data_IF_663916894280
#
_entry.id   IF_663916894280
#
_cell.length_a   1.000
_cell.length_b   1.000
_cell.length_c   1.000
_cell.angle_alpha   90.00
_cell.angle_beta   90.00
_cell.angle_gamma   90.00
#
_symmetry.space_group_name_H-M   'P 1'
#
loop_
_entity.id
_entity.type
_entity.pdbx_description
1 polymer ?
#
# COMPACT_ATOMS: atom_id res chain seq x y z
N UNK A 1 -5.37 -27.84 11.74
CA UNK A 1 -4.90 -27.55 10.53
C UNK A 1 -4.53 -25.51 10.50
N UNK A 2 -3.26 -25.38 10.27
CA UNK A 2 -3.01 -23.84 10.13
C UNK A 2 -3.26 -23.43 8.77
N UNK A 3 -4.06 -22.55 8.56
CA UNK A 3 -4.32 -21.54 7.55
C UNK A 3 -3.30 -21.08 6.65
N UNK A 4 -3.33 -20.62 5.68
CA UNK A 4 -3.03 -20.34 4.79
C UNK A 4 -3.14 -18.59 4.37
N UNK A 5 -1.94 -17.80 4.33
CA UNK A 5 -2.16 -16.11 3.76
C UNK A 5 -1.32 -16.07 2.78
N UNK A 6 -1.35 -15.97 1.88
CA UNK A 6 -0.96 -15.58 0.58
C UNK A 6 -1.20 -14.36 0.63
N UNK A 7 0.63 -13.84 0.05
CA UNK A 7 0.52 -12.43 0.08
C UNK A 7 1.15 -11.85 -1.25
N UNK A 8 0.54 -11.05 -1.67
CA UNK A 8 0.67 -10.46 -3.25
C UNK A 8 1.92 -9.14 -2.55
N UNK A 9 3.15 -9.13 -3.47
CA UNK A 9 3.64 -8.28 -3.30
C UNK A 9 4.93 -8.61 -2.00
N UNK A 10 5.95 -9.59 -2.15
CA UNK A 10 6.13 -9.68 -0.97
C UNK A 10 7.23 -9.08 -0.96
N UNK A 11 7.99 -9.19 -1.76
CA UNK A 11 9.60 -8.25 -1.71
C UNK A 11 9.50 -6.65 -1.57
N UNK A 12 8.10 -6.47 -1.52
CA UNK A 12 7.71 -4.89 -1.76
C UNK A 12 7.45 -4.08 -0.05
N UNK A 13 7.40 -3.23 0.22
CA UNK A 13 7.08 -2.17 1.03
C UNK A 13 5.86 -3.02 2.25
N UNK A 14 5.11 -3.06 1.37
CA UNK A 14 3.90 -3.36 1.69
C UNK A 14 3.56 -4.90 1.86
N UNK A 15 3.88 -5.93 1.48
CA UNK A 15 3.60 -7.13 1.65
C UNK A 15 5.11 -7.40 2.41
N UNK A 16 5.71 -6.79 2.46
CA UNK A 16 6.88 -7.58 3.08
C UNK A 16 6.97 -6.65 4.71
N UNK A 17 6.08 -5.90 4.94
CA UNK A 17 5.22 -5.38 6.22
C UNK A 17 4.57 -6.41 6.83
N UNK A 18 3.35 -6.80 5.97
CA UNK A 18 2.84 -7.87 6.52
C UNK A 18 3.52 -9.45 6.54
N UNK A 19 4.21 -10.01 5.95
CA UNK A 19 4.87 -11.17 6.08
C UNK A 19 5.84 -10.75 7.48
N UNK A 20 6.47 -9.97 7.73
CA UNK A 20 7.04 -9.55 8.76
C UNK A 20 6.52 -9.70 10.42
N UNK A 21 5.32 -9.10 10.30
CA UNK A 21 4.75 -8.31 11.19
C UNK A 21 4.06 -10.01 11.61
N UNK A 22 3.42 -10.92 10.64
CA UNK A 22 2.69 -12.24 10.86
C UNK A 22 3.66 -13.36 11.40
N UNK A 23 4.75 -13.07 11.34
CA UNK A 23 6.38 -14.07 11.48
C UNK A 23 6.49 -13.49 13.13
N UNK A 24 6.20 -12.28 13.54
CA UNK A 24 6.67 -12.09 14.42
C UNK A 24 5.34 -11.79 15.59
N UNK A 25 4.25 -12.08 15.46
CA UNK A 25 3.29 -12.29 16.23
C UNK A 25 2.78 -13.77 16.43
N UNK A 26 2.81 -13.97 17.83
CA UNK A 26 3.10 -15.55 18.23
C UNK A 26 1.76 -16.18 18.23
N UNK A 27 0.34 -15.47 18.47
CA UNK A 27 -1.02 -15.97 17.39
C UNK A 27 -1.39 -16.14 16.35
N UNK A 28 -0.31 -15.05 15.09
CA UNK A 28 -0.70 -15.13 13.89
C UNK A 28 0.19 -16.10 13.05
N UNK A 29 1.13 -16.55 13.95
CA UNK A 29 2.41 -17.23 12.95
C UNK A 29 1.84 -18.66 13.10
N UNK A 30 1.19 -19.10 14.83
CA UNK A 30 0.84 -19.96 14.87
C UNK A 30 -0.24 -20.41 13.94
N UNK A 31 -1.18 -19.95 14.28
CA UNK A 31 -2.45 -19.50 12.95
C UNK A 31 -2.07 -19.94 11.44
N UNK A 32 -1.18 -19.00 11.16
CA UNK A 32 -0.91 -18.85 9.40
C UNK A 32 0.49 -19.35 9.17
N UNK A 33 0.21 -20.10 7.94
CA UNK A 33 1.70 -20.33 7.21
C UNK A 33 1.29 -19.13 6.19
N UNK A 34 3.13 -18.72 5.79
CA UNK A 34 2.75 -17.34 4.83
C UNK A 34 3.07 -17.70 3.31
N UNK A 35 2.84 -17.34 2.17
CA UNK A 35 3.12 -17.99 1.03
C UNK A 35 3.03 -16.40 0.63
N UNK A 36 4.33 -16.25 -0.13
CA UNK A 36 4.63 -14.68 -0.24
C UNK A 36 4.76 -14.66 -1.80
N UNK A 37 4.15 -13.80 -2.81
CA UNK A 37 3.85 -13.63 -4.21
C UNK A 37 4.75 -13.01 -4.80
N UNK A 38 5.86 -13.20 -5.85
CA UNK A 38 7.16 -12.64 -6.17
C UNK A 38 7.32 -12.91 -7.45
N UNK A 39 7.78 -12.04 -8.38
CA UNK A 39 7.78 -12.41 -9.94
C UNK A 39 9.17 -13.05 -10.55
N UNK A 40 10.08 -12.63 -9.19
CA UNK A 40 11.62 -13.57 -9.43
C UNK A 40 11.69 -13.93 -7.66
N UNK A 41 11.35 -15.35 -7.26
CA UNK A 41 12.05 -16.02 -6.54
C UNK A 41 13.61 -16.11 -6.00
N UNK A 42 14.35 -15.90 -7.30
CA UNK A 42 15.62 -15.66 -7.23
C UNK A 42 16.91 -14.80 -6.60
N UNK A 43 15.68 -13.68 -6.52
CA UNK A 43 16.02 -12.39 -6.02
C UNK A 43 17.17 -12.81 -4.85
N UNK A 44 17.54 -11.78 -4.15
CA UNK A 44 17.91 -11.29 -2.57
C UNK A 44 17.41 -11.43 -1.09
N UNK A 45 16.45 -10.48 -1.48
CA UNK A 45 15.11 -10.26 -0.97
C UNK A 45 13.92 -11.28 -0.68
N UNK A 46 14.06 -12.17 -1.58
CA UNK A 46 13.04 -13.03 -1.82
C UNK A 46 13.53 -14.62 -0.83
N UNK A 47 14.72 -14.59 -1.38
CA UNK A 47 15.50 -15.67 -0.15
C UNK A 47 15.62 -15.70 0.71
N UNK A 48 16.05 -14.56 1.37
CA UNK A 48 15.33 -14.16 2.58
C UNK A 48 14.56 -14.14 3.29
N UNK A 49 13.00 -14.20 2.92
CA UNK A 49 11.75 -14.35 3.04
C UNK A 49 11.71 -16.53 3.19
N UNK A 50 12.50 -16.85 2.52
CA UNK A 50 12.44 -18.38 1.99
C UNK A 50 12.99 -18.45 3.54
N UNK A 51 14.37 -18.62 3.89
CA UNK A 51 14.93 -18.39 5.22
C UNK A 51 14.34 -18.41 6.80
N UNK A 52 12.98 -17.74 6.39
CA UNK A 52 11.84 -17.35 7.80
C UNK A 52 11.26 -17.92 7.45
N UNK A 53 10.89 -19.33 6.81
CA UNK A 53 10.17 -20.28 6.23
C UNK A 53 8.77 -19.91 5.56
N UNK A 54 8.70 -18.65 5.12
CA UNK A 54 7.84 -18.03 3.94
C UNK A 54 8.02 -19.28 2.28
N UNK A 55 6.99 -19.40 2.13
CA UNK A 55 6.74 -20.40 0.79
C UNK A 55 6.62 -19.31 -0.43
N UNK A 56 7.58 -19.50 -1.50
CA UNK A 56 7.64 -18.43 -2.06
C UNK A 56 6.81 -19.15 -3.46
N UNK A 57 5.89 -18.75 -4.12
CA UNK A 57 5.63 -18.85 -5.56
C UNK A 57 5.48 -17.45 -6.32
N UNK A 58 6.05 -17.98 -7.57
CA UNK A 58 5.92 -16.85 -8.62
C UNK A 58 4.23 -16.94 -9.77
N UNK A 59 4.04 -15.59 -9.38
CA UNK A 59 2.62 -15.46 -10.58
C UNK A 59 2.89 -13.98 -10.87
N UNK A 60 2.24 -13.63 -12.00
CA UNK A 60 1.84 -12.47 -12.65
C UNK A 60 0.55 -12.22 -12.79
N UNK A 61 0.34 -10.90 -12.19
CA UNK A 61 -1.35 -10.18 -12.16
C UNK A 61 -1.75 -10.36 -12.85
N UNK A 62 -1.29 -10.18 -14.30
CA UNK A 62 -1.67 -9.52 -15.46
C UNK A 62 -2.39 -11.00 -15.90
N UNK A 63 -2.36 -13.02 -15.37
CA UNK A 63 -2.42 -13.52 -16.24
C UNK A 63 -3.14 -14.29 -14.54
N UNK A 64 -4.80 -14.57 -15.16
CA UNK A 64 -5.80 -14.91 -14.00
C UNK A 64 -5.21 -16.43 -13.76
N UNK A 65 -4.70 -17.42 -14.37
CA UNK A 65 -4.84 -18.31 -14.70
C UNK A 65 -3.27 -18.71 -13.31
N UNK A 66 -2.44 -17.75 -13.82
CA UNK A 66 -1.12 -17.61 -13.09
C UNK A 66 -1.66 -17.45 -11.69
N UNK A 67 -2.29 -16.29 -11.19
CA UNK A 67 -2.96 -15.95 -9.87
C UNK A 67 -3.96 -17.28 -9.13
N UNK A 68 -4.59 -17.76 -9.86
CA UNK A 68 -5.59 -18.91 -9.84
C UNK A 68 -4.94 -20.18 -8.94
N UNK A 69 -3.44 -20.40 -9.24
CA UNK A 69 -2.69 -21.06 -9.39
C UNK A 69 -1.76 -21.19 -8.24
N UNK A 70 -1.70 -19.43 -7.75
CA UNK A 70 -0.93 -19.10 -6.74
C UNK A 70 -1.64 -18.75 -5.43
N UNK A 71 -3.00 -18.62 -5.76
CA UNK A 71 -3.94 -18.47 -4.37
C UNK A 71 -4.71 -19.72 -3.96
N UNK A 72 -4.53 -21.05 -4.65
CA UNK A 72 -4.83 -22.28 -4.33
C UNK A 72 -4.76 -22.69 -2.98
N UNK A 73 -5.94 -22.90 -2.20
CA UNK A 73 -5.47 -23.45 -1.05
C UNK A 73 -5.55 -22.41 0.15
N UNK A 74 -5.60 -21.10 -0.15
CA UNK A 74 -5.41 -20.17 0.72
C UNK A 74 -6.71 -20.01 1.40
N UNK A 75 -6.57 -19.55 2.83
CA UNK A 75 -7.54 -19.25 3.73
C UNK A 75 -7.85 -17.68 3.24
N UNK A 76 -6.70 -16.74 3.40
CA UNK A 76 -6.38 -15.15 3.37
C UNK A 76 -5.62 -14.91 2.05
N UNK A 77 -5.86 -13.75 1.38
CA UNK A 77 -5.17 -13.25 0.56
C UNK A 77 -4.92 -11.76 1.02
N UNK A 78 -4.16 -11.44 0.88
CA UNK A 78 -3.33 -9.83 0.92
C UNK A 78 -3.21 -9.47 -0.42
N UNK A 79 -3.87 -8.50 -0.93
CA UNK A 79 -3.06 -8.09 -2.45
C UNK A 79 -2.91 -6.54 -2.04
N UNK A 80 -2.23 -5.97 -2.76
CA UNK A 80 -1.64 -5.08 -3.34
C UNK A 80 -1.24 -4.78 -4.66
N UNK A 81 -1.55 -3.74 -5.24
CA UNK A 81 -0.88 -3.50 -6.92
C UNK A 81 -0.26 -2.52 -7.28
N UNK A 82 0.52 -2.68 -7.48
CA UNK A 82 1.50 -0.87 -8.32
C UNK A 82 1.09 -0.75 -9.35
N UNK A 83 0.58 0.71 -9.54
CA UNK A 83 -0.06 1.76 -10.10
C UNK A 83 1.67 2.09 -11.06
N UNK A 84 2.54 2.22 -10.88
CA UNK A 84 3.22 2.92 -10.86
C UNK A 84 4.49 2.65 -11.74
N UNK A 85 4.51 1.06 -11.78
CA UNK A 85 4.75 -0.13 -12.73
C UNK A 85 5.05 0.41 -14.03
N UNK A 86 3.54 0.59 -14.26
CA UNK A 86 3.21 0.70 -15.59
C UNK A 86 2.54 2.21 -16.00
N UNK A 87 1.95 3.10 -15.21
CA UNK A 87 1.38 4.19 -14.86
C UNK A 87 0.02 4.51 -15.45
N UNK A 88 -0.72 3.20 -15.90
CA UNK A 88 -1.30 2.55 -16.46
C UNK A 88 -3.09 2.01 -15.47
N UNK A 89 -3.69 2.91 -15.03
CA UNK A 89 -5.22 2.44 -14.30
C UNK A 89 -6.13 1.33 -15.07
N UNK A 90 -6.03 1.02 -15.75
CA UNK A 90 -6.39 -0.03 -16.37
C UNK A 90 -5.77 -1.11 -16.53
N UNK A 91 -4.39 -1.37 -16.81
CA UNK A 91 -3.87 -2.42 -15.93
C UNK A 91 -3.65 -2.17 -14.47
N UNK A 92 -4.23 -1.54 -13.80
CA UNK A 92 -4.16 -1.77 -12.45
C UNK A 92 -5.27 -2.76 -12.24
N UNK A 93 -6.68 -2.15 -13.10
CA UNK A 93 -7.75 -2.63 -13.07
C UNK A 93 -8.02 -3.62 -13.07
N UNK A 94 -7.28 -4.43 -13.84
CA UNK A 94 -7.31 -6.16 -14.50
C UNK A 94 -6.54 -6.43 -13.63
N UNK A 95 -5.28 -6.35 -13.41
CA UNK A 95 -4.65 -7.30 -11.99
C UNK A 95 -5.71 -7.45 -11.02
N UNK A 96 -6.00 -6.07 -10.62
CA UNK A 96 -7.08 -6.50 -9.22
C UNK A 96 -8.31 -7.21 -9.23
N UNK A 97 -8.84 -7.32 -10.43
CA UNK A 97 -10.09 -8.09 -10.79
C UNK A 97 -9.88 -9.63 -11.23
N UNK A 98 -8.62 -9.69 -11.89
CA UNK A 98 -8.22 -11.05 -11.43
C UNK A 98 -7.79 -12.29 -10.74
N UNK A 99 -7.38 -10.93 -9.41
CA UNK A 99 -7.18 -11.24 -8.40
C UNK A 99 -8.13 -11.84 -7.35
N UNK A 100 -9.06 -10.83 -7.48
CA UNK A 100 -10.42 -10.94 -7.08
C UNK A 100 -11.42 -11.93 -7.52
N UNK A 101 -11.62 -11.76 -8.75
CA UNK A 101 -12.41 -12.96 -9.64
C UNK A 101 -11.56 -14.67 -9.27
N UNK A 102 -10.45 -14.63 -9.10
CA UNK A 102 -9.14 -16.29 -8.67
C UNK A 102 -9.96 -15.86 -7.43
N UNK A 103 -9.80 -15.16 -6.48
CA UNK A 103 -10.53 -15.44 -5.10
C UNK A 103 -11.72 -15.97 -4.70
N UNK A 104 -13.09 -15.56 -5.63
CA UNK A 104 -14.38 -15.88 -5.73
C UNK A 104 -13.88 -17.53 -6.11
N UNK A 105 -13.41 -18.08 -6.92
CA UNK A 105 -12.97 -18.97 -7.85
C UNK A 105 -13.03 -20.14 -7.22
N UNK A 106 -11.99 -19.73 -6.25
CA UNK A 106 -10.85 -20.73 -4.89
C UNK A 106 -11.70 -20.58 -4.06
N UNK A 107 -12.75 -19.80 -3.61
CA UNK A 107 -13.37 -19.73 -2.13
C UNK A 107 -12.56 -19.41 -1.18
N UNK A 108 -11.64 -18.10 -1.59
CA UNK A 108 -11.19 -17.68 -0.17
C UNK A 108 -12.01 -17.11 0.44
N UNK A 109 -11.67 -17.30 2.00
CA UNK A 109 -12.75 -16.70 3.52
C UNK A 109 -12.03 -15.70 3.67
N UNK A 110 -11.04 -14.89 3.30
CA UNK A 110 -10.91 -13.33 3.45
C UNK A 110 -10.06 -12.69 2.05
N UNK A 111 -9.96 -11.31 1.67
CA UNK A 111 -9.25 -11.07 0.98
C UNK A 111 -9.55 -9.69 1.39
N UNK A 112 -8.00 -9.05 1.80
CA UNK A 112 -7.51 -7.73 2.10
C UNK A 112 -7.09 -6.90 1.04
N UNK A 113 -7.24 -5.92 0.81
CA UNK A 113 -6.74 -5.60 -0.63
C UNK A 113 -6.48 -3.76 -0.12
N UNK A 114 -5.52 -3.50 -0.27
CA UNK A 114 -4.80 -2.17 -0.22
C UNK A 114 -5.12 -1.13 -1.06
N UNK A 115 -6.19 -0.36 -1.05
CA UNK A 115 -7.04 0.34 -1.73
C UNK A 115 -7.04 2.00 -1.83
N UNK A 116 -7.79 2.53 -2.16
CA UNK A 116 -7.79 3.97 -1.63
C UNK A 116 -8.84 4.62 -1.68
N UNK A 117 -9.10 6.03 -1.62
CA UNK A 117 -10.20 6.87 -1.86
C UNK A 117 -10.43 6.87 -3.66
N UNK A 118 -11.90 6.97 -4.05
CA UNK A 118 -11.99 7.68 -5.34
C UNK A 118 -12.14 9.35 -5.45
N UNK A 119 -10.42 9.67 -5.88
CA UNK A 119 -10.55 11.34 -5.76
C UNK A 119 -11.85 12.00 -6.53
N UNK A 120 -11.85 11.42 -8.01
CA UNK A 120 -12.90 12.09 -8.53
C UNK A 120 -14.46 11.78 -8.08
N UNK A 121 -14.70 11.09 -7.64
CA UNK A 121 -16.48 10.58 -7.29
C UNK A 121 -16.26 11.76 -5.72
N UNK A 122 -15.17 11.45 -4.76
CA UNK A 122 -15.13 12.18 -3.06
C UNK A 122 -15.19 13.55 -3.70
N UNK A 123 -14.71 13.98 -4.43
CA UNK A 123 -14.47 15.62 -4.93
C UNK A 123 -15.49 16.29 -6.14
N UNK A 124 -16.68 15.28 -6.54
CA UNK A 124 -17.05 15.50 -7.20
C UNK A 124 -17.10 16.21 -9.05
N UNK A 125 -15.87 15.47 -9.28
CA UNK A 125 -15.31 15.90 -10.24
C UNK A 125 -14.44 16.89 -10.42
N UNK A 126 -14.06 17.65 -9.87
CA UNK A 126 -13.19 18.74 -9.33
C UNK A 126 -11.58 18.67 -9.49
N UNK A 127 -11.12 16.90 -9.18
CA UNK A 127 -10.30 16.43 -9.35
C UNK A 127 -9.91 15.25 -9.79
N UNK A 128 -10.23 15.12 -11.47
CA UNK A 128 -10.14 14.13 -12.00
C UNK A 128 -9.17 13.61 -12.17
N UNK A 129 -7.66 14.13 -12.18
CA UNK A 129 -6.49 13.35 -12.51
C UNK A 129 -5.70 13.24 -11.42
N UNK A 130 -6.06 12.37 -10.51
CA UNK A 130 -6.00 11.05 -9.77
C UNK A 130 -5.91 9.59 -9.98
N UNK A 131 -5.27 9.20 -11.30
CA UNK A 131 -5.99 7.83 -11.67
C UNK A 131 -5.74 6.85 -10.48
N UNK A 132 -4.12 7.06 -9.89
CA UNK A 132 -3.90 5.72 -9.34
C UNK A 132 -4.41 5.76 -8.13
N UNK A 133 -5.21 6.23 -7.88
CA UNK A 133 -6.48 6.74 -6.75
C UNK A 133 -7.93 5.70 -7.31
N UNK A 134 -7.79 6.48 -7.95
CA UNK A 134 -9.93 6.05 -8.41
C UNK A 134 -9.39 4.42 -9.24
N UNK A 135 -8.20 3.98 -9.69
CA UNK A 135 -8.31 3.01 -10.14
C UNK A 135 -8.19 1.74 -9.17
N UNK A 136 -7.65 1.97 -7.96
CA UNK A 136 -7.89 1.23 -6.74
C UNK A 136 -8.97 0.94 -6.09
N UNK A 137 -9.61 2.46 -6.25
CA UNK A 137 -11.20 2.28 -5.90
C UNK A 137 -12.23 1.53 -6.66
N UNK A 138 -12.09 1.41 -7.94
CA UNK A 138 -12.59 0.86 -9.09
C UNK A 138 -12.43 -0.87 -8.64
N UNK A 139 -11.23 -1.11 -8.74
CA UNK A 139 -11.12 -2.55 -8.15
C UNK A 139 -11.70 -2.73 -6.46
N UNK A 140 -11.89 -2.41 -5.49
CA UNK A 140 -12.51 -2.12 -4.34
C UNK A 140 -14.00 -2.15 -4.81
N UNK A 141 -14.59 -1.27 -5.50
CA UNK A 141 -16.15 -2.06 -5.99
C UNK A 141 -16.13 -2.88 -6.69
N UNK A 142 -15.32 -3.74 -7.38
CA UNK A 142 -15.20 -4.98 -7.70
C UNK A 142 -15.08 -6.19 -7.27
N UNK A 143 -14.26 -6.03 -5.93
CA UNK A 143 -14.24 -6.65 -5.10
C UNK A 143 -15.71 -7.10 -4.16
N UNK A 144 -15.45 -5.78 -3.90
CA UNK A 144 -17.48 -5.43 -2.74
C UNK A 144 -18.16 -6.27 -3.88
N UNK A 145 -18.37 -6.41 -5.26
CA UNK A 145 -19.50 -7.21 -5.71
C UNK A 145 -19.13 -8.92 -6.38
N UNK A 146 -18.08 -9.30 -5.65
CA UNK A 146 -18.06 -10.49 -6.04
C UNK A 146 -18.30 -11.85 -4.99
N UNK A 147 -18.77 -10.99 -3.67
CA UNK A 147 -19.60 -11.35 -2.31
C UNK A 147 -18.31 -12.21 -1.64
N UNK A 148 -17.18 -12.31 -1.95
CA UNK A 148 -16.23 -12.76 -1.08
C UNK A 148 -15.92 -11.68 0.16
N UNK A 149 -15.55 -12.32 1.26
CA UNK A 149 -15.37 -12.05 2.75
C UNK A 149 -14.53 -10.78 2.47
N UNK A 150 -13.58 -9.34 2.62
CA UNK A 150 -13.19 -8.97 2.23
C UNK A 150 -13.50 -7.28 3.29
N UNK A 151 -11.76 -6.42 3.58
CA UNK A 151 -11.45 -6.03 4.12
C UNK A 151 -10.68 -4.72 3.39
N UNK A 152 -10.66 -3.43 3.18
CA UNK A 152 -10.07 -2.46 2.79
C UNK A 152 -9.11 -1.97 3.52
N UNK A 153 -7.80 -1.77 3.27
CA UNK A 153 -6.54 -0.72 4.01
C UNK A 153 -6.33 0.56 3.35
N UNK A 154 -6.90 1.31 3.68
CA UNK A 154 -6.84 2.46 2.89
C UNK A 154 -5.49 3.62 3.72
N UNK A 155 -4.68 3.62 3.21
CA UNK A 155 -3.04 4.23 3.98
C UNK A 155 -3.23 5.82 3.47
N UNK A 156 -2.14 6.04 4.28
CA UNK A 156 -2.40 7.40 4.58
C UNK A 156 -1.29 7.87 3.91
N UNK A 157 -0.72 9.31 3.51
CA UNK A 157 0.34 9.42 2.78
C UNK A 157 1.86 8.99 3.54
N UNK A 158 2.49 7.92 2.48
CA UNK A 158 4.11 7.40 3.16
C UNK A 158 4.63 8.36 3.35
N UNK A 159 5.91 7.97 4.74
CA UNK A 159 6.55 8.86 4.76
C UNK A 159 7.87 8.49 4.64
N UNK A 160 8.07 7.37 3.82
CA UNK A 160 9.12 7.14 2.53
C UNK A 160 9.52 8.25 1.52
N UNK A 161 8.07 9.10 1.00
CA UNK A 161 8.01 9.88 -0.03
C UNK A 161 9.14 11.24 0.43
N UNK A 162 9.39 11.69 1.71
CA UNK A 162 9.79 12.69 2.24
C UNK A 162 11.38 12.54 1.91
N UNK A 163 11.81 11.44 1.75
CA UNK A 163 13.19 11.12 1.70
C UNK A 163 13.60 11.80 0.19
N UNK A 164 13.00 12.06 -0.66
CA UNK A 164 12.85 12.68 -2.03
C UNK A 164 12.41 14.00 -2.16
N UNK A 165 11.87 14.67 -0.95
CA UNK A 165 11.10 15.94 -0.98
C UNK A 165 12.17 16.89 -0.12
N UNK A 166 12.93 16.26 0.46
CA UNK A 166 13.91 17.01 1.54
C UNK A 166 15.08 17.49 0.94
N UNK A 167 15.20 18.60 0.08
CA UNK A 167 16.60 18.82 -0.85
C UNK A 167 17.58 19.89 0.29
N UNK A 168 18.54 19.95 0.02
CA UNK A 168 19.60 20.23 1.02
C UNK A 168 20.04 21.84 -0.31
N UNK A 169 19.77 22.70 0.49
CA UNK A 169 20.24 24.19 0.09
C UNK A 169 22.02 24.41 -0.27
N UNK A 170 22.31 25.31 -0.92
CA UNK A 170 23.69 25.59 -0.79
C UNK A 170 24.01 26.25 0.70
N UNK A 171 23.37 26.76 0.94
CA UNK A 171 23.34 27.30 2.22
C UNK A 171 23.68 25.79 3.62
N UNK A 172 23.56 24.93 3.31
CA UNK A 172 23.43 23.93 3.91
C UNK A 172 22.04 23.07 4.57
N UNK A 173 20.99 24.11 4.75
CA UNK A 173 20.10 24.12 5.44
C UNK A 173 18.61 23.53 4.00
N UNK A 174 18.09 22.15 5.00
CA UNK A 174 17.21 21.29 4.34
C UNK A 174 15.98 22.45 3.92
N UNK A 175 15.58 22.21 2.36
CA UNK A 175 14.15 22.82 2.00
C UNK A 175 13.09 21.68 2.34
N UNK A 176 11.99 21.91 2.04
CA UNK A 176 10.83 21.03 2.35
C UNK A 176 9.75 22.09 1.38
N UNK A 177 9.25 21.84 0.43
CA UNK A 177 8.54 22.82 -0.34
C UNK A 177 7.22 22.03 -0.88
N UNK A 178 5.59 22.84 -0.70
CA UNK A 178 4.52 22.13 -1.16
C UNK A 178 3.90 23.14 -1.47
N UNK A 179 2.87 22.94 -2.15
CA UNK A 179 2.19 23.89 -2.39
C UNK A 179 0.43 24.23 -1.70
N UNK A 180 0.88 23.89 0.37
CA UNK A 180 0.01 23.61 0.94
C UNK A 180 0.40 24.35 2.13
N UNK A 181 -0.96 24.94 2.88
CA UNK A 181 0.05 25.91 3.95
C UNK A 181 0.23 24.98 5.36
N UNK A 182 1.64 25.36 6.06
CA UNK A 182 2.34 24.77 6.84
C UNK A 182 1.39 24.36 7.96
N UNK A 183 0.25 24.68 8.27
CA UNK A 183 -0.55 24.38 9.35
C UNK A 183 -1.77 22.37 8.47
N UNK A 184 -1.59 22.61 6.86
CA UNK A 184 -2.11 21.68 6.48
C UNK A 184 -2.05 20.59 7.14
N UNK A 185 -2.88 19.51 7.34
CA UNK A 185 -2.66 18.18 8.45
C UNK A 185 -2.60 16.88 6.98
N UNK A 186 -1.61 16.29 7.34
CA UNK A 186 -1.43 14.97 6.20
C UNK A 186 -1.21 13.63 7.18
N UNK A 187 -2.48 12.65 6.87
CA UNK A 187 -2.41 11.36 7.53
C UNK A 187 -1.32 10.92 7.28
N UNK A 188 -0.50 10.63 8.05
CA UNK A 188 1.12 9.94 7.64
C UNK A 188 1.12 8.32 8.23
N UNK A 189 1.78 7.25 7.21
CA UNK A 189 1.86 5.97 7.41
C UNK A 189 3.25 5.50 7.20
N UNK A 190 3.97 4.84 7.98
CA UNK A 190 4.67 4.06 7.74
C UNK A 190 4.90 2.93 6.89
N UNK A 191 5.00 3.05 5.74
CA UNK A 191 4.69 1.46 5.20
C UNK A 191 5.23 0.68 5.01
N UNK A 192 6.43 0.38 5.45
CA UNK A 192 7.49 -0.71 5.85
C UNK A 192 7.19 -1.46 7.41
N UNK A 193 6.23 -0.14 8.33
CA UNK A 193 6.08 -0.86 9.29
C UNK A 193 4.55 -0.82 9.90
N UNK A 194 3.94 -0.19 9.25
CA UNK A 194 2.27 0.01 9.74
C UNK A 194 1.12 -1.07 9.02
N UNK A 195 1.94 -1.09 7.77
CA UNK A 195 0.77 -1.78 6.74
C UNK A 195 0.68 -3.02 7.69
N UNK A 196 1.96 -3.67 7.86
CA UNK A 196 1.77 -5.32 8.91
C UNK A 196 0.99 -5.10 9.95
N UNK A 197 1.20 -4.18 10.47
CA UNK A 197 0.16 -3.99 12.22
C UNK A 197 -0.90 -4.02 11.42
N UNK A 198 -1.89 -2.81 10.51
CA UNK A 198 -2.98 -3.41 10.55
C UNK A 198 -3.94 -4.19 9.71
N UNK A 199 -2.22 -5.08 9.35
CA UNK A 199 -3.28 -6.63 8.81
C UNK A 199 -3.41 -7.47 9.48
N UNK A 200 -2.00 -7.33 10.57
CA UNK A 200 -2.66 -8.49 11.92
C UNK A 200 -3.66 -7.59 12.28
N UNK A 201 -4.45 -6.43 12.82
CA UNK A 201 -5.61 -5.81 13.68
C UNK A 201 -6.92 -6.53 12.69
N UNK A 202 -6.49 -6.59 11.58
CA UNK A 202 -7.29 -6.76 10.45
C UNK A 202 -7.72 -7.91 10.89
N UNK A 203 -6.61 -9.35 10.76
CA UNK A 203 -6.87 -10.73 10.26
C UNK A 203 -7.51 -11.14 12.01
N UNK A 204 -6.63 -10.59 13.31
CA UNK A 204 -7.97 -10.09 14.48
C UNK A 204 -9.15 -10.38 14.54
N UNK A 205 -9.43 -9.23 13.80
CA UNK A 205 -11.01 -9.08 13.96
C UNK A 205 -11.78 -9.18 12.85
N UNK A 206 -11.37 -9.96 11.64
CA UNK A 206 -11.86 -10.26 10.23
C UNK A 206 -13.61 -10.71 10.71
N UNK A 207 -14.26 -11.42 11.28
CA UNK A 207 -15.93 -11.12 11.42
C UNK A 207 -16.43 -9.84 11.50
N UNK A 208 -15.50 -8.87 12.08
CA UNK A 208 -16.01 -7.21 12.51
C UNK A 208 -15.89 -6.58 11.47
N UNK A 209 -14.56 -6.67 10.38
CA UNK A 209 -14.10 -5.96 9.84
C UNK A 209 -14.74 -6.35 8.56
N UNK A 210 -15.06 -7.35 8.05
CA UNK A 210 -16.01 -7.56 6.93
C UNK A 210 -16.85 -6.85 5.81
N UNK A 211 -16.46 -6.43 4.91
CA UNK A 211 -16.55 -5.01 3.87
C UNK A 211 -16.62 -3.66 4.44
N UNK A 212 -15.50 -3.30 5.58
CA UNK A 212 -14.93 -2.45 5.71
C UNK A 212 -14.22 -1.78 5.40
N UNK A 213 -14.03 -0.34 5.29
CA UNK A 213 -12.47 0.05 5.03
C UNK A 213 -12.02 0.81 6.37
N UNK A 214 -10.70 0.25 6.30
CA UNK A 214 -10.31 0.53 7.32
C UNK A 214 -8.64 2.09 7.03
N UNK A 215 -8.97 3.17 7.18
CA UNK A 215 -7.86 4.22 7.82
C UNK A 215 -7.08 4.02 7.84
N UNK A 216 -6.17 4.28 7.32
CA UNK A 216 -4.45 3.73 8.18
C UNK A 216 -3.60 4.78 8.29
N UNK A 217 -3.53 5.29 9.02
CA UNK A 217 -2.41 6.43 9.23
C UNK A 217 -1.94 6.26 11.02
N UNK A 218 -0.77 6.74 11.19
CA UNK A 218 -0.12 6.83 12.60
C UNK A 218 -0.48 7.69 12.98
N UNK A 219 -0.63 9.46 12.80
CA UNK A 219 -1.27 10.03 13.19
C UNK A 219 -1.25 11.17 11.65
N UNK A 220 -1.98 12.48 12.10
CA UNK A 220 -1.94 13.39 11.54
C UNK A 220 -0.50 14.61 11.22
N UNK A 221 0.11 15.15 10.85
CA UNK A 221 1.08 15.95 10.85
C UNK A 221 1.42 16.67 10.22
N UNK A 222 1.18 18.39 10.51
CA UNK A 222 1.34 19.12 9.60
C UNK A 222 3.19 19.77 8.60
N UNK A 223 3.33 20.11 7.91
CA UNK A 223 5.07 20.63 7.53
C UNK A 223 5.45 20.75 8.66
N UNK A 224 5.03 21.70 9.29
CA UNK A 224 5.82 22.79 10.65
C UNK A 224 6.03 21.39 11.38
N UNK A 225 5.82 20.34 12.03
CA UNK A 225 6.06 19.20 12.55
C UNK A 225 6.61 18.39 12.03
N UNK A 226 6.78 17.93 10.62
CA UNK A 226 7.64 17.52 9.95
C UNK A 226 9.28 17.83 9.79
N UNK A 227 9.07 19.26 9.66
CA UNK A 227 10.23 19.89 10.11
C UNK A 227 10.76 19.95 11.23
N UNK A 228 10.15 20.33 12.16
CA UNK A 228 10.70 19.92 13.67
C UNK A 228 11.20 18.66 14.18
N UNK A 229 10.31 17.60 13.49
CA UNK A 229 10.81 16.21 13.75
C UNK A 229 12.13 16.21 13.11
N UNK A 230 12.01 16.13 11.97
CA UNK A 230 13.26 16.53 11.24
C UNK A 230 14.41 16.64 11.79
N UNK A 231 14.43 17.99 12.33
CA UNK A 231 15.92 18.80 13.13
C UNK A 231 16.11 18.11 13.90
N UNK A 232 15.36 17.71 15.04
CA UNK A 232 15.22 16.67 15.75
C UNK A 232 16.19 15.49 15.78
N UNK A 233 15.39 14.49 14.59
CA UNK A 233 15.85 13.57 14.46
C UNK A 233 17.46 13.31 13.90
N UNK A 234 17.50 14.50 12.88
CA UNK A 234 19.19 14.66 11.84
C UNK A 234 19.98 15.42 12.50
N UNK A 235 19.73 16.73 13.45
CA UNK A 235 20.45 17.32 13.85
C UNK A 235 20.62 18.25 12.61
N UNK A 236 19.99 18.03 11.70
CA UNK A 236 20.62 19.39 10.54
C UNK A 236 18.94 20.16 10.45
N UNK A 237 19.41 22.29 10.16
CA UNK A 237 18.15 22.61 10.12
C UNK A 237 17.73 22.53 8.77
N UNK A 238 16.19 22.49 8.90
CA UNK A 238 15.15 22.54 7.78
C UNK A 238 14.32 24.12 7.88
N UNK A 239 13.44 24.17 6.47
CA UNK A 239 12.57 25.02 7.06
C UNK A 239 11.49 25.24 5.58
N UNK A 240 10.31 25.22 5.86
CA UNK A 240 9.32 24.72 5.13
C UNK A 240 8.90 26.08 4.23
N UNK A 241 8.62 25.73 2.94
CA UNK A 241 8.52 26.99 1.69
C UNK A 241 7.10 26.33 1.40
N UNK A 242 6.12 27.36 1.36
CA UNK A 242 4.77 27.21 0.67
C UNK A 242 5.12 27.74 -0.69
N UNK A 243 4.49 27.06 -1.26
CA UNK A 243 5.24 27.45 -3.30
C UNK A 243 3.75 27.45 -3.82
N UNK A 244 3.87 28.12 -5.07
CA UNK A 244 2.56 27.62 -5.98
C UNK A 244 2.17 26.20 -6.66
N UNK A 245 1.22 25.93 -6.77
CA UNK A 245 0.55 25.01 -7.69
C UNK A 245 1.17 25.00 -8.96
N UNK A 246 1.51 25.82 -9.56
CA UNK A 246 2.10 25.79 -10.98
C UNK A 246 3.72 25.66 -10.67
N UNK A 247 4.12 26.12 -9.75
CA UNK A 247 5.30 26.00 -9.31
C UNK A 247 5.90 24.33 -8.54
N UNK A 248 4.64 23.73 -8.36
CA UNK A 248 4.84 22.33 -7.78
C UNK A 248 4.90 21.27 -8.94
N UNK A 249 3.60 22.01 -9.77
CA UNK A 249 3.86 21.09 -11.44
C UNK A 249 4.87 20.72 -11.84
N UNK A 250 5.73 22.17 -11.77
CA UNK A 250 6.95 22.34 -12.38
C UNK A 250 8.46 21.43 -12.42
N UNK A 251 7.78 20.72 -11.04
CA UNK A 251 8.84 19.96 -10.26
C UNK A 251 8.50 18.29 -10.13
N UNK A 252 7.11 18.51 -11.07
CA UNK A 252 6.80 16.63 -11.15
C UNK A 252 6.70 16.47 -12.40
N UNK A 253 7.03 15.43 -12.88
CA UNK A 253 7.44 14.35 -13.99
C UNK A 253 5.88 14.68 -14.65
N UNK A 254 6.29 15.00 -16.24
CA UNK A 254 5.38 15.26 -17.25
C UNK A 254 3.67 14.94 -17.07
N UNK A 255 3.55 13.68 -16.71
CA UNK A 255 2.59 12.59 -16.82
C UNK A 255 1.71 12.65 -15.23
N UNK A 256 2.40 13.31 -14.66
CA UNK A 256 2.02 13.91 -13.02
C UNK A 256 1.73 15.58 -12.93
N UNK A 257 2.01 15.89 -14.16
CA UNK A 257 1.82 17.58 -13.82
C UNK A 257 0.22 17.49 -14.58
N UNK A 258 -0.26 16.79 -14.50
CA UNK A 258 -1.81 17.32 -15.72
C UNK A 258 -3.08 17.80 -14.34
#
# INVERSE_FOLDING_TARGET
MSKLITVFGATGNQGGSVIKHILADHQLSSEFKVRGITRDVNKPAAKALAEQGVELVTADLNDKSSVAKAIKGSHTVFLVTNYWETANPDTERNQGINVASAAKDEQISHLIFSSLINVTETTNGKLPHVPHFDSKSDVEKYIRGTGVPCTFILPGYFMSNFSQMFNRGEDGVYNFALPISENAEFPLFDVAEDTGKFTNAILKNAGKLNGKQVLAATAYYTPKQIVADFEQASGNKMRYIQISGEQFKSYLPEFMAE
#
